data_IF_101394556191
#
_entry.id   IF_101394556191
#
_cell.length_a   1.000
_cell.length_b   1.000
_cell.length_c   1.000
_cell.angle_alpha   90.00
_cell.angle_beta   90.00
_cell.angle_gamma   90.00
#
_symmetry.space_group_name_H-M   'P 1'
#
loop_
_entity.id
_entity.type
_entity.pdbx_description
1 polymer ?
#
# COMPACT_ATOMS: atom_id res chain seq x y z
N UNK A 1 -7.63 8.09 25.22
CA UNK A 1 -8.74 7.29 24.59
C UNK A 1 -8.43 7.25 23.34
N UNK A 2 -7.99 5.95 23.19
CA UNK A 2 -6.96 5.96 21.54
C UNK A 2 -8.35 5.62 20.42
N UNK A 3 -7.69 6.08 19.73
CA UNK A 3 -8.10 6.55 18.19
C UNK A 3 -8.47 4.64 17.81
N UNK A 4 -7.27 4.29 17.04
CA UNK A 4 -7.24 2.86 16.93
C UNK A 4 -8.05 2.14 16.98
N UNK A 5 -8.76 1.86 18.20
CA UNK A 5 -9.52 0.70 17.81
C UNK A 5 -11.35 0.70 17.39
N UNK A 6 -11.53 2.03 16.94
CA UNK A 6 -12.47 2.76 15.94
C UNK A 6 -11.94 2.75 14.53
N UNK A 7 -10.55 2.63 14.60
CA UNK A 7 -10.17 2.41 13.03
C UNK A 7 -10.42 1.09 12.16
N UNK A 8 -11.25 1.01 11.32
CA UNK A 8 -11.71 0.36 10.62
C UNK A 8 -9.86 -0.20 10.16
N UNK A 9 -9.72 -1.29 10.67
CA UNK A 9 -8.04 -2.02 9.85
C UNK A 9 -8.04 -3.05 9.27
N UNK A 10 -7.98 -4.16 7.93
CA UNK A 10 -7.68 -5.29 7.75
C UNK A 10 -6.64 -5.57 7.60
N UNK A 11 -6.28 -6.55 8.77
CA UNK A 11 -5.14 -7.28 8.04
C UNK A 11 -4.72 -7.98 6.93
N UNK A 12 -3.57 -8.34 6.28
CA UNK A 12 -4.11 -8.61 4.99
C UNK A 12 -3.53 -10.17 5.04
N UNK A 13 -3.86 -10.75 4.53
CA UNK A 13 -4.26 -12.52 4.19
C UNK A 13 -3.51 -12.57 2.53
N UNK A 14 -2.03 -13.18 2.16
CA UNK A 14 -1.90 -13.27 1.02
C UNK A 14 -1.28 -11.98 0.21
N UNK A 15 -1.52 -11.26 -1.06
CA UNK A 15 -0.94 -10.56 -1.70
C UNK A 15 -2.37 -9.34 -2.08
N UNK A 16 -3.49 -9.66 -1.90
CA UNK A 16 -4.28 -9.03 -1.59
C UNK A 16 -4.09 -7.43 -1.10
N UNK A 17 -3.23 -6.34 -1.31
CA UNK A 17 -2.74 -5.15 -1.00
C UNK A 17 -4.01 -4.15 -1.18
N UNK A 18 -4.14 -4.17 -2.34
CA UNK A 18 -5.04 -2.79 -3.06
C UNK A 18 -6.31 -3.09 -2.33
N UNK A 19 -6.85 -4.74 -2.49
CA UNK A 19 -8.19 -4.62 -1.49
C UNK A 19 -8.02 -3.55 0.07
N UNK A 20 -7.29 -4.25 1.13
CA UNK A 20 -7.22 -3.30 2.25
C UNK A 20 -6.65 -2.21 2.16
N UNK A 21 -6.05 -1.89 1.28
CA UNK A 21 -5.60 -0.58 1.14
C UNK A 21 -7.15 0.41 1.02
N UNK A 22 -8.34 -0.25 -0.39
CA UNK A 22 -9.24 0.38 -0.16
C UNK A 22 -9.93 0.70 0.93
N UNK A 23 -10.45 -0.33 1.04
CA UNK A 23 -11.28 -0.67 2.61
C UNK A 23 -10.56 0.18 3.57
N UNK A 24 -9.36 0.46 3.51
CA UNK A 24 -8.68 1.18 4.77
C UNK A 24 -9.23 2.50 4.70
N UNK A 25 -8.93 2.49 3.16
CA UNK A 25 -9.45 3.90 2.92
C UNK A 25 -10.64 4.48 2.98
N UNK A 26 -11.57 3.72 2.88
CA UNK A 26 -12.86 3.93 3.09
C UNK A 26 -13.75 3.61 4.37
N UNK A 27 -12.57 3.57 5.24
CA UNK A 27 -13.14 2.46 6.40
C UNK A 27 -14.94 1.57 6.94
N UNK A 28 -14.40 0.95 5.73
CA UNK A 28 -15.37 -0.70 5.41
C UNK A 28 -14.98 -1.23 4.38
N UNK A 29 -15.77 -2.69 4.62
CA UNK A 29 -15.22 -3.90 4.14
C UNK A 29 -15.96 -3.73 2.47
N UNK A 30 -15.66 -2.52 1.91
CA UNK A 30 -16.29 -2.16 0.30
C UNK A 30 -16.36 -2.94 -0.57
N UNK A 31 -14.70 -3.32 -0.71
CA UNK A 31 -14.49 -4.34 -1.84
C UNK A 31 -13.88 -5.36 -1.53
N UNK A 32 -14.29 -6.64 -2.34
CA UNK A 32 -13.45 -7.90 -2.23
C UNK A 32 -13.08 -7.82 -3.71
N UNK A 33 -11.89 -9.07 -3.15
CA UNK A 33 -10.90 -9.57 -4.40
C UNK A 33 -11.92 -9.76 -5.57
N UNK A 34 -12.77 -10.28 -5.52
CA UNK A 34 -14.15 -10.59 -7.03
C UNK A 34 -14.46 -8.74 -7.36
N UNK A 35 -14.97 -8.44 -6.33
CA UNK A 35 -14.83 -6.85 -7.05
C UNK A 35 -14.34 -6.49 -7.55
N UNK A 36 -12.52 -6.43 -7.30
CA UNK A 36 -12.02 -5.77 -7.73
C UNK A 36 -11.26 -6.52 -9.22
N UNK A 37 -11.22 -7.57 -9.37
CA UNK A 37 -11.19 -9.00 -10.43
C UNK A 37 -11.94 -8.37 -11.61
N UNK A 38 -13.09 -8.22 -11.10
CA UNK A 38 -14.50 -7.74 -12.36
C UNK A 38 -13.80 -6.55 -12.97
N UNK A 39 -13.41 -5.83 -12.13
CA UNK A 39 -13.09 -4.15 -12.30
C UNK A 39 -11.84 -4.17 -13.68
N UNK A 40 -11.01 -4.86 -12.97
CA UNK A 40 -10.00 -5.32 -13.66
C UNK A 40 -10.63 -6.02 -14.99
N UNK A 41 -11.00 -6.94 -15.15
CA UNK A 41 -11.27 -7.63 -16.23
C UNK A 41 -12.35 -7.08 -17.17
N UNK A 42 -13.33 -5.83 -16.82
CA UNK A 42 -13.54 -4.99 -17.51
C UNK A 42 -12.92 -4.15 -18.46
N UNK A 43 -11.61 -3.59 -17.59
CA UNK A 43 -11.02 -2.49 -18.38
C UNK A 43 -9.99 -3.55 -19.45
N UNK A 44 -9.67 -4.70 -19.14
CA UNK A 44 -8.84 -5.67 -20.25
C UNK A 44 -10.27 -5.40 -21.40
N UNK A 45 -11.37 -5.60 -20.93
CA UNK A 45 -12.53 -5.78 -22.06
C UNK A 45 -12.49 -4.29 -23.13
N UNK A 46 -12.60 -3.17 -22.40
CA UNK A 46 -12.61 -2.13 -22.57
C UNK A 46 -11.62 -1.21 -23.66
N UNK A 47 -10.02 -1.80 -23.29
CA UNK A 47 -8.79 -1.59 -23.87
C UNK A 47 -8.81 -2.55 -25.03
N UNK A 48 -9.37 -3.75 -25.15
CA UNK A 48 -9.81 -4.73 -26.42
C UNK A 48 -9.95 -4.11 -27.31
N UNK A 49 -11.39 -3.45 -27.08
CA UNK A 49 -12.28 -3.09 -28.05
C UNK A 49 -11.57 -1.53 -28.74
N UNK A 50 -10.54 -0.92 -27.65
CA UNK A 50 -9.96 0.53 -28.15
C UNK A 50 -8.54 -0.12 -29.45
N UNK A 51 -8.23 -1.52 -29.02
CA UNK A 51 -6.49 -1.73 -29.69
C UNK A 51 -6.48 -2.64 -30.80
N UNK A 52 -7.45 -3.45 -31.15
CA UNK A 52 -8.05 -4.06 -32.29
C UNK A 52 -6.52 -5.11 -32.63
N UNK A 53 -6.40 -6.42 -33.85
CA UNK A 53 -8.14 -6.65 -34.01
C UNK A 53 -7.86 -8.45 -32.74
N UNK A 54 -9.33 -8.79 -32.71
CA UNK A 54 -9.37 -10.06 -31.83
C UNK A 54 -8.35 -11.21 -31.71
N UNK A 55 -7.09 -10.84 -32.52
CA UNK A 55 -6.71 -12.25 -33.21
C UNK A 55 -5.29 -12.73 -32.36
N UNK A 56 -5.09 -12.12 -30.74
CA UNK A 56 -4.48 -12.45 -29.77
C UNK A 56 -4.85 -12.74 -28.74
N UNK A 57 -5.21 -14.33 -28.01
CA UNK A 57 -5.14 -14.18 -26.26
C UNK A 57 -4.50 -13.31 -25.82
N UNK A 58 -4.68 -12.78 -25.10
CA UNK A 58 -3.48 -11.56 -24.06
C UNK A 58 -3.75 -11.41 -22.97
N UNK A 59 -3.40 -12.21 -22.51
CA UNK A 59 -3.19 -12.42 -20.59
C UNK A 59 -3.64 -10.85 -20.05
N UNK A 60 -4.45 -11.32 -19.21
CA UNK A 60 -4.68 -9.87 -18.60
C UNK A 60 -3.38 -9.00 -17.90
N UNK A 61 -3.38 -7.63 -18.44
CA UNK A 61 -2.28 -6.88 -17.80
C UNK A 61 -2.72 -6.06 -16.62
N UNK A 62 -3.95 -5.82 -16.38
CA UNK A 62 -4.59 -5.58 -15.56
C UNK A 62 -4.73 -6.58 -13.63
N UNK A 63 -4.85 -7.64 -14.19
CA UNK A 63 -5.15 -8.38 -12.68
C UNK A 63 -4.47 -9.66 -13.56
N UNK A 64 -3.18 -10.40 -11.89
CA UNK A 64 -2.55 -11.59 -12.38
C UNK A 64 -3.18 -12.88 -11.26
N UNK A 65 -2.54 -13.44 -11.68
CA UNK A 65 -3.66 -15.08 -10.17
C UNK A 65 -2.55 -14.90 -9.05
N UNK A 66 -1.70 -13.78 -9.05
CA UNK A 66 -1.01 -14.20 -7.61
C UNK A 66 -0.84 -12.87 -7.04
N UNK A 67 -2.72 -11.93 -7.28
CA UNK A 67 -2.91 -11.47 -6.56
C UNK A 67 -2.81 -9.65 -6.45
N UNK A 68 -2.17 -9.79 -8.05
CA UNK A 68 -1.62 -8.01 -7.95
C UNK A 68 -2.60 -7.51 -9.06
N UNK A 69 -2.71 -6.16 -8.66
CA UNK A 69 -3.72 -5.51 -9.43
C UNK A 69 -3.08 -3.72 -10.21
N UNK A 70 -3.13 -4.03 -11.13
CA UNK A 70 -2.57 -2.69 -11.95
C UNK A 70 -3.09 -1.29 -11.05
N UNK A 71 -2.34 -0.21 -11.35
CA UNK A 71 -3.07 1.06 -10.40
C UNK A 71 -4.60 1.26 -11.56
N UNK A 72 -4.78 1.28 -12.87
CA UNK A 72 -5.75 1.65 -13.41
C UNK A 72 -7.24 1.14 -12.68
N UNK A 73 -6.73 -0.30 -12.34
CA UNK A 73 -8.12 -0.78 -11.29
C UNK A 73 -8.12 -0.25 -9.91
N UNK A 74 -7.54 0.39 -9.16
CA UNK A 74 -7.23 1.28 -8.09
C UNK A 74 -7.96 2.65 -8.62
N UNK A 75 -7.78 3.32 -9.32
CA UNK A 75 -8.25 5.07 -9.91
C UNK A 75 -9.93 4.32 -11.01
N UNK A 76 -10.14 3.16 -11.18
CA UNK A 76 -11.64 3.09 -11.84
C UNK A 76 -12.62 2.58 -10.40
N UNK A 77 -11.97 2.21 -9.48
CA UNK A 77 -12.68 1.59 -8.12
C UNK A 77 -12.43 2.93 -7.28
N UNK A 78 -11.94 3.67 -7.24
CA UNK A 78 -12.27 4.93 -6.32
C UNK A 78 -12.82 5.98 -7.30
N UNK A 79 -13.00 5.59 -8.80
CA UNK A 79 -13.90 6.56 -9.78
C UNK A 79 -15.25 6.59 -8.93
N UNK A 80 -15.71 4.95 -8.72
CA UNK A 80 -16.82 4.72 -8.57
C UNK A 80 -17.58 5.20 -7.34
N UNK A 81 -16.54 5.47 -6.43
CA UNK A 81 -17.11 6.30 -4.56
C UNK A 81 -16.94 7.68 -5.41
N UNK A 82 -16.81 8.27 -5.78
CA UNK A 82 -16.56 9.86 -7.04
C UNK A 82 -15.04 10.04 -6.24
N UNK A 83 -14.55 9.53 -6.05
CA UNK A 83 -12.99 9.79 -5.67
C UNK A 83 -12.26 9.83 -6.58
N UNK A 84 -10.88 10.92 -6.60
CA UNK A 84 -10.20 10.99 -7.34
C UNK A 84 -8.64 10.74 -6.76
N UNK A 85 -7.62 9.91 -7.74
CA UNK A 85 -6.63 9.61 -7.21
C UNK A 85 -5.81 10.33 -7.93
N UNK A 86 -4.88 11.51 -8.22
CA UNK A 86 -4.42 12.24 -8.45
C UNK A 86 -2.39 11.82 -8.17
N UNK A 87 -1.89 11.74 -9.20
CA UNK A 87 -0.18 11.15 -8.88
C UNK A 87 0.42 12.49 -8.00
N UNK A 88 1.14 12.13 -6.91
CA UNK A 88 2.06 13.21 -6.23
C UNK A 88 2.71 14.35 -6.85
N UNK A 89 3.60 13.92 -7.96
CA UNK A 89 3.97 14.31 -8.75
C UNK A 89 3.70 15.18 -9.67
N UNK A 90 2.35 15.22 -9.92
CA UNK A 90 1.26 16.11 -10.78
C UNK A 90 1.03 17.60 -10.19
N UNK A 91 1.54 18.43 -11.48
CA UNK A 91 1.20 19.99 -11.25
C UNK A 91 0.14 20.06 -10.02
N UNK A 92 -1.16 19.50 -9.96
CA UNK A 92 -2.39 19.43 -9.68
C UNK A 92 -2.13 19.03 -7.65
N UNK A 93 -1.05 18.46 -7.72
CA UNK A 93 -0.49 18.09 -6.53
C UNK A 93 0.25 18.87 -5.70
N UNK A 94 0.60 20.20 -6.43
CA UNK A 94 1.46 20.93 -5.67
C UNK A 94 1.48 21.19 -4.28
N UNK A 95 0.00 21.39 -3.55
CA UNK A 95 -0.90 21.70 -2.53
C UNK A 95 -0.55 20.68 -1.84
N UNK A 96 -0.88 19.59 -2.05
CA UNK A 96 -0.72 18.10 -1.52
C UNK A 96 1.01 18.32 -1.01
N UNK A 97 2.10 18.77 -1.82
CA UNK A 97 3.19 18.55 -1.36
C UNK A 97 4.01 19.47 -0.66
N UNK A 98 3.02 20.82 -0.42
CA UNK A 98 3.31 21.59 0.37
C UNK A 98 3.00 21.69 1.88
N UNK A 99 1.55 20.86 1.70
CA UNK A 99 0.67 20.93 2.86
C UNK A 99 -0.09 19.52 2.86
N UNK A 100 0.81 18.52 2.94
CA UNK A 100 0.07 17.10 3.05
C UNK A 100 -0.76 16.55 3.98
N UNK A 101 -0.65 17.78 5.15
CA UNK A 101 -2.17 17.65 6.26
C UNK A 101 -3.20 17.94 6.09
N UNK A 102 -3.12 18.54 4.93
CA UNK A 102 -4.99 19.21 4.73
C UNK A 102 -5.44 17.86 3.52
N UNK A 103 -4.57 17.33 3.11
CA UNK A 103 -5.34 16.29 2.06
C UNK A 103 -6.20 14.70 3.18
N UNK A 104 -7.14 14.46 2.31
CA UNK A 104 -7.99 13.33 3.04
C UNK A 104 -7.20 12.11 3.17
N UNK A 105 -6.44 12.01 2.37
CA UNK A 105 -5.43 10.06 1.98
C UNK A 105 -4.53 10.31 1.27
N UNK A 106 -3.74 9.30 1.43
CA UNK A 106 -2.51 9.23 0.26
C UNK A 106 -2.78 7.57 0.32
N UNK A 107 -2.65 6.95 -0.99
CA UNK A 107 -2.19 5.50 -1.07
C UNK A 107 -0.81 5.84 -1.97
N UNK A 108 0.02 4.70 -0.88
CA UNK A 108 1.48 4.68 -1.97
C UNK A 108 1.37 3.40 -2.27
N UNK A 109 2.56 3.00 -3.25
CA UNK A 109 2.89 1.77 -3.86
C UNK A 109 4.19 1.92 -3.36
N UNK A 110 4.72 0.89 -2.50
CA UNK A 110 6.04 0.47 -2.38
C UNK A 110 6.52 -0.48 -2.19
N UNK A 111 7.20 -0.98 -3.20
CA UNK A 111 7.65 -2.60 -3.59
C UNK A 111 6.75 -3.53 -4.25
N UNK A 112 5.87 -2.87 -4.95
CA UNK A 112 4.22 -3.70 -5.41
C UNK A 112 3.78 -4.06 -4.30
N UNK A 113 3.55 -3.16 -3.15
CA UNK A 113 2.60 -3.04 -2.09
C UNK A 113 1.89 -1.99 -1.55
N UNK A 114 0.28 -2.23 -1.99
CA UNK A 114 -0.40 -1.14 -1.67
C UNK A 114 -0.93 -0.90 0.01
N UNK A 115 -0.54 0.53 0.28
CA UNK A 115 -0.84 0.63 1.53
C UNK A 115 -1.86 1.88 1.73
N UNK A 116 -2.50 2.32 2.78
CA UNK A 116 -3.18 3.76 2.56
C UNK A 116 -2.76 4.60 4.05
N UNK A 117 -2.19 5.53 3.61
CA UNK A 117 -2.20 6.67 4.55
C UNK A 117 -4.13 7.73 4.95
N UNK A 118 -4.35 7.61 5.97
CA UNK A 118 -5.68 8.59 6.38
C UNK A 118 -5.88 9.32 7.28
N UNK A 119 -6.46 10.63 6.61
CA UNK A 119 -6.59 11.39 7.90
C UNK A 119 -8.14 11.28 8.86
N UNK A 120 -7.94 11.44 10.11
CA UNK A 120 -9.13 11.37 10.63
C UNK A 120 -9.45 12.95 11.43
N UNK A 121 -10.86 13.32 10.87
CA UNK A 121 -10.98 14.47 11.17
C UNK A 121 -9.87 15.88 11.66
N UNK A 122 -8.95 15.81 11.87
CA UNK A 122 -7.74 16.76 11.93
C UNK A 122 -6.58 16.18 11.48
N UNK A 123 -6.24 17.74 11.32
CA UNK A 123 -4.68 17.49 10.31
C UNK A 123 -3.64 16.81 11.18
N UNK A 124 -3.73 16.64 12.54
CA UNK A 124 -2.63 16.14 13.42
C UNK A 124 -2.85 14.76 13.05
N UNK A 125 -3.80 14.19 12.79
CA UNK A 125 -4.16 12.48 13.21
C UNK A 125 -3.92 11.75 11.68
N UNK A 126 -2.92 11.38 11.74
CA UNK A 126 -2.28 10.62 10.67
C UNK A 126 -2.32 9.13 11.15
N UNK A 127 -3.21 8.32 10.01
CA UNK A 127 -2.76 6.99 10.62
C UNK A 127 -1.92 5.95 9.28
N UNK A 128 -1.14 4.91 9.51
CA UNK A 128 -0.69 4.15 8.68
C UNK A 128 -1.71 3.21 8.69
N UNK A 129 -2.05 2.92 7.69
CA UNK A 129 -3.15 1.97 7.63
C UNK A 129 -2.70 0.55 6.65
N UNK A 130 -1.17 0.35 6.34
CA UNK A 130 -0.05 -0.16 6.24
C UNK A 130 -1.03 -1.97 6.88
N UNK A 131 -1.72 -3.02 6.00
CA UNK A 131 -2.38 -4.13 5.99
C UNK A 131 -1.27 -5.07 6.53
N UNK A 132 0.18 -4.96 6.40
CA UNK A 132 1.00 -5.78 6.76
C UNK A 132 1.62 -5.72 8.35
N UNK A 133 0.77 -4.39 8.77
CA UNK A 133 0.97 -3.94 10.08
C UNK A 133 0.30 -4.63 11.39
N UNK A 134 0.49 -5.25 12.36
CA UNK A 134 -0.85 -5.32 13.60
C UNK A 134 -1.82 -4.63 14.07
N UNK A 135 -1.73 -3.77 13.05
CA UNK A 135 -3.03 -2.36 14.07
C UNK A 135 -2.54 -0.95 12.93
N UNK A 136 -3.36 -0.20 13.11
CA UNK A 136 -3.31 1.44 12.49
C UNK A 136 -2.36 2.13 13.29
N UNK A 137 -0.84 2.67 13.11
CA UNK A 137 -0.06 3.44 13.71
C UNK A 137 -0.31 4.91 13.44
N UNK A 138 -0.12 5.52 14.72
CA UNK A 138 -0.51 7.31 14.46
C UNK A 138 0.99 7.54 13.97
N UNK A 139 1.16 8.62 12.53
CA UNK A 139 2.47 9.07 12.18
C UNK A 139 1.93 10.73 12.36
N UNK A 140 3.43 11.37 12.75
CA UNK A 140 3.07 12.94 13.57
C UNK A 140 2.76 13.33 11.72
N UNK A 141 2.16 14.76 11.93
CA UNK A 141 2.36 16.10 10.65
C UNK A 141 3.61 16.09 10.03
N UNK A 142 5.10 16.16 11.12
CA UNK A 142 6.80 16.59 10.59
C UNK A 142 6.76 14.95 9.75
N UNK A 143 6.36 13.70 10.01
CA UNK A 143 7.11 12.25 10.43
C UNK A 143 6.18 12.00 8.14
N UNK A 144 4.93 12.16 8.50
CA UNK A 144 4.47 13.22 7.49
C UNK A 144 5.00 13.09 6.01
N UNK A 145 5.37 14.24 6.19
CA UNK A 145 5.84 14.46 4.79
C UNK A 145 7.64 14.25 4.58
N UNK A 146 7.93 13.88 5.62
CA UNK A 146 9.50 13.03 5.49
C UNK A 146 9.26 12.01 4.97
N UNK A 147 8.44 11.00 5.15
CA UNK A 147 7.85 9.58 4.72
C UNK A 147 7.27 9.85 3.08
N UNK A 148 6.56 10.73 2.90
CA UNK A 148 6.24 10.96 1.53
C UNK A 148 7.40 11.37 0.67
N UNK A 149 8.27 12.45 1.14
CA UNK A 149 9.31 12.66 0.26
C UNK A 149 10.48 11.70 0.35
N UNK A 150 11.18 10.73 1.26
CA UNK A 150 11.52 9.63 0.90
C UNK A 150 10.90 8.16 0.17
N UNK A 151 9.48 8.15 -0.42
CA UNK A 151 8.95 7.28 -1.11
C UNK A 151 9.42 8.01 -2.56
N UNK A 152 9.15 9.48 -2.29
CA UNK A 152 8.99 9.91 -3.83
C UNK A 152 10.37 9.84 -4.45
N UNK A 153 11.58 10.22 -3.44
CA UNK A 153 13.07 9.97 -3.84
C UNK A 153 13.22 8.75 -4.21
N UNK A 154 12.76 7.84 -3.18
CA UNK A 154 13.00 6.09 -4.35
C UNK A 154 12.62 5.92 -5.37
N UNK A 155 11.52 6.48 -6.10
CA UNK A 155 11.24 6.30 -7.20
C UNK A 155 9.21 5.90 -7.08
N UNK A 156 9.06 5.58 -6.21
CA UNK A 156 7.62 4.84 -5.31
C UNK A 156 6.76 5.91 -6.08
N UNK A 157 5.39 4.88 -6.90
CA UNK A 157 3.98 6.18 -6.52
C UNK A 157 3.56 6.56 -5.47
N UNK A 158 2.77 7.48 -5.68
CA UNK A 158 1.88 8.12 -4.56
C UNK A 158 0.51 8.98 -4.91
N UNK A 159 -0.28 8.54 -4.44
CA UNK A 159 -1.27 9.16 -5.07
C UNK A 159 -1.82 9.78 -3.93
N UNK A 160 -2.51 11.02 -4.29
CA UNK A 160 -3.40 12.13 -3.30
C UNK A 160 -4.82 11.89 -3.71
N UNK A 161 -5.44 11.11 -3.11
CA UNK A 161 -6.94 11.01 -2.51
C UNK A 161 -7.73 12.30 -2.41
N UNK A 162 -8.46 12.66 -3.68
CA UNK A 162 -9.34 13.61 -2.65
C UNK A 162 -11.10 13.30 -3.37
N UNK A 163 -12.01 13.60 -2.61
CA UNK A 163 -13.34 13.74 -2.79
C UNK A 163 -13.87 13.64 -1.44
N UNK A 164 -15.35 12.93 -1.53
CA UNK A 164 -16.19 12.59 -0.42
C UNK A 164 -15.95 11.16 -0.12
N UNK A 165 -15.06 11.18 1.15
CA UNK A 165 -15.11 9.73 1.35
C UNK A 165 -16.44 9.90 2.67
N UNK A 166 -17.06 8.61 2.98
CA UNK A 166 -18.08 8.46 3.76
C UNK A 166 -17.54 8.28 5.37
N UNK A 167 -18.37 9.08 5.54
CA UNK A 167 -18.10 9.44 7.58
C UNK A 167 -17.66 8.28 8.04
N UNK A 168 -16.59 8.40 9.16
CA UNK A 168 -16.69 6.77 9.61
C UNK A 168 -16.80 7.50 11.16
N UNK A 169 -17.24 6.25 12.50
CA UNK A 169 -17.18 6.64 13.64
C UNK A 169 -15.89 6.79 13.99
N UNK A 170 -14.74 6.44 13.69
CA UNK A 170 -13.27 6.95 13.87
C UNK A 170 -13.37 8.92 13.50
N UNK A 171 -14.08 8.77 12.14
CA UNK A 171 -13.77 10.71 12.32
C UNK A 171 -14.77 11.43 13.52
N UNK A 172 -15.95 11.19 13.33
CA UNK A 172 -16.73 11.74 14.53
C UNK A 172 -15.80 11.49 16.24
N UNK A 173 -15.09 10.44 16.31
CA UNK A 173 -14.64 10.25 17.66
C UNK A 173 -13.14 11.18 18.20
N UNK A 174 -12.65 11.25 16.23
CA UNK A 174 -11.36 11.98 16.04
C UNK A 174 -11.35 13.35 16.49
N UNK A 175 -12.81 13.96 16.32
CA UNK A 175 -12.95 15.57 15.84
C UNK A 175 -13.06 15.60 17.93
N UNK A 176 -13.43 14.88 18.47
CA UNK A 176 -13.56 15.00 20.17
C UNK A 176 -12.46 14.86 21.05
N UNK A 177 -11.70 14.23 20.40
CA UNK A 177 -10.19 13.45 21.43
C UNK A 177 -9.35 14.66 20.89
N UNK A 178 -8.18 14.86 22.40
CA UNK A 178 -7.53 15.99 22.39
C UNK A 178 -5.93 15.57 21.48
N UNK A 179 -5.16 16.32 20.93
CA UNK A 179 -3.92 16.22 19.95
C UNK A 179 -3.68 14.86 20.21
N UNK A 180 -3.29 14.04 19.65
CA UNK A 180 -1.91 12.56 19.97
C UNK A 180 -1.09 12.95 20.46
N UNK A 181 -0.41 12.96 21.78
CA UNK A 181 0.80 12.97 22.48
C UNK A 181 2.17 12.52 21.45
N UNK A 182 2.89 13.68 20.92
CA UNK A 182 3.99 13.79 19.82
C UNK A 182 5.13 12.69 20.38
N UNK A 183 4.87 12.31 21.33
CA UNK A 183 5.73 11.02 21.84
C UNK A 183 5.75 9.25 22.12
N UNK A 184 4.35 8.86 21.13
CA UNK A 184 4.22 7.84 20.45
C UNK A 184 4.53 7.29 18.95
N UNK A 185 5.89 8.71 18.10
CA UNK A 185 6.38 8.18 17.19
C UNK A 185 7.61 6.98 18.30
N UNK A 186 7.01 5.60 17.80
CA UNK A 186 8.23 4.22 17.68
C UNK A 186 9.11 4.63 17.25
N UNK A 187 10.53 5.70 17.52
CA UNK A 187 11.63 5.69 16.18
C UNK A 187 12.15 3.98 16.61
N UNK A 188 11.67 3.38 15.42
CA UNK A 188 12.84 2.14 14.85
C UNK A 188 13.92 2.70 13.63
N UNK A 189 14.02 3.91 14.64
CA UNK A 189 16.02 4.32 13.93
C UNK A 189 16.89 3.21 15.11
N UNK A 190 17.13 2.42 14.83
CA UNK A 190 18.22 1.76 15.47
C UNK A 190 19.83 2.45 15.67
N UNK A 191 19.83 3.22 15.93
CA UNK A 191 20.89 4.38 15.96
C UNK A 191 21.04 4.43 17.66
N UNK A 192 21.51 4.10 18.63
CA UNK A 192 22.08 4.73 19.74
C UNK A 192 22.43 6.38 20.16
N UNK A 193 20.98 7.06 19.88
CA UNK A 193 21.04 8.29 20.55
C UNK A 193 22.11 8.88 21.64
N UNK A 194 23.38 9.28 21.65
CA UNK A 194 24.11 9.52 22.72
C UNK A 194 23.50 11.09 23.20
N UNK A 195 23.03 11.10 23.78
CA UNK A 195 22.48 12.66 24.47
C UNK A 195 24.18 13.36 25.05
N UNK A 196 24.49 14.90 23.96
CA UNK A 196 25.45 15.45 24.99
C UNK A 196 25.31 16.35 25.86
N UNK A 197 24.68 15.64 26.98
CA UNK A 197 24.35 16.59 28.23
C UNK A 197 24.64 15.63 29.15
N UNK A 198 25.87 15.08 29.41
CA UNK A 198 26.61 14.62 30.51
C UNK A 198 27.85 14.68 30.99
N UNK A 199 28.28 14.99 32.19
CA UNK A 199 29.96 15.87 32.51
C UNK A 199 31.01 14.60 32.23
N UNK A 200 32.00 14.81 31.55
CA UNK A 200 33.17 14.01 31.19
C UNK A 200 33.59 13.04 32.12
N UNK A 201 33.53 11.98 32.75
CA UNK A 201 34.37 10.89 33.46
C UNK A 201 33.41 9.70 33.69
N UNK A 202 34.16 9.11 32.82
CA UNK A 202 34.44 7.81 33.12
C UNK A 202 35.12 6.84 31.83
N UNK A 203 35.65 6.06 31.90
CA UNK A 203 36.75 5.64 30.78
C UNK A 203 36.10 4.10 30.41
N UNK A 204 36.01 3.73 28.90
CA UNK A 204 34.74 2.81 28.45
C UNK A 204 35.80 1.83 28.75
N UNK A 205 35.26 0.86 29.10
CA UNK A 205 35.80 -0.69 29.36
C UNK A 205 35.18 -1.24 28.46
N UNK A 206 35.44 -2.28 27.54
CA UNK A 206 35.24 -3.49 26.53
C UNK A 206 35.39 -3.53 25.09
N UNK A 207 36.82 -3.26 24.93
CA UNK A 207 36.95 -3.32 23.26
C UNK A 207 38.54 -3.94 22.90
N UNK A 208 38.47 -5.45 23.56
CA UNK A 208 39.37 -6.15 23.33
C UNK A 208 39.17 -7.52 22.82
N UNK A 209 37.70 -7.60 22.23
CA UNK A 209 37.37 -9.54 22.45
C UNK A 209 36.81 -9.87 20.55
N UNK A 210 36.87 -8.81 19.56
CA UNK A 210 36.15 -9.00 18.55
C UNK A 210 36.74 -9.51 17.07
N UNK A 211 38.56 -9.31 16.99
CA UNK A 211 39.24 -9.39 16.17
C UNK A 211 39.02 -11.23 15.63
N UNK A 212 38.95 -12.03 16.66
CA UNK A 212 39.27 -13.59 16.27
C UNK A 212 37.98 -13.86 14.93
N UNK A 213 36.83 -13.24 15.27
CA UNK A 213 35.49 -13.72 14.19
C UNK A 213 35.86 -13.03 12.79
N UNK A 214 36.77 -12.25 12.41
CA UNK A 214 36.75 -11.42 11.44
C UNK A 214 37.88 -12.49 10.30
N UNK A 215 39.34 -12.59 11.21
CA UNK A 215 40.23 -13.14 10.50
C UNK A 215 39.62 -15.18 9.83
N UNK A 216 39.03 -15.57 10.89
CA UNK A 216 38.39 -16.42 10.04
C UNK A 216 37.47 -16.28 9.37
N UNK A 217 36.93 -15.73 9.18
CA UNK A 217 35.43 -15.41 7.77
C UNK A 217 36.55 -15.28 6.66
N UNK A 218 37.86 -14.24 6.39
CA UNK A 218 38.63 -14.00 4.91
C UNK A 218 39.49 -16.06 4.86
N UNK A 219 39.50 -16.60 5.73
CA UNK A 219 40.45 -17.51 5.68
C UNK A 219 39.31 -18.63 4.60
N UNK A 220 38.06 -18.57 5.37
CA UNK A 220 36.97 -19.41 4.83
C UNK A 220 36.77 -19.12 3.43
N UNK A 221 36.81 -17.73 2.65
CA UNK A 221 36.15 -17.35 1.45
C UNK A 221 37.77 -18.26 0.45
N UNK A 222 38.88 -18.04 0.76
CA UNK A 222 39.89 -18.44 0.20
C UNK A 222 40.21 -19.51 -0.35
N UNK A 223 39.46 -20.66 0.53
CA UNK A 223 39.60 -22.28 0.34
C UNK A 223 38.49 -22.67 -0.65
N UNK A 224 37.50 -21.74 -1.46
CA UNK A 224 36.34 -22.20 -1.91
C UNK A 224 36.37 -22.00 -3.13
N UNK A 225 37.27 -20.94 -3.74
CA UNK A 225 37.69 -20.63 -5.13
C UNK A 225 38.90 -22.00 -6.36
N UNK A 226 38.95 -23.02 -5.50
CA UNK A 226 39.52 -24.01 -5.85
C UNK A 226 39.00 -25.18 -5.73
N UNK A 227 37.85 -25.47 -6.80
CA UNK A 227 37.55 -26.74 -7.42
C UNK A 227 36.40 -26.49 -8.35
N UNK A 228 36.85 -27.05 -9.61
CA UNK A 228 35.79 -26.81 -11.08
C UNK A 228 35.65 -27.88 -11.31
N UNK A 229 34.53 -28.52 -11.59
CA UNK A 229 34.29 -29.35 -12.62
C UNK A 229 32.62 -29.96 -12.56
N UNK A 230 31.77 -30.68 -13.63
CA UNK A 230 31.20 -31.46 -13.66
C UNK A 230 29.63 -30.92 -12.87
N UNK A 231 28.31 -30.94 -13.66
CA UNK A 231 27.88 -31.61 -15.37
C UNK A 231 26.86 -31.18 -15.13
N UNK A 232 26.08 -31.35 -17.09
CA UNK A 232 24.95 -31.18 -17.22
C UNK A 232 23.98 -31.70 -17.05
N UNK A 233 22.38 -31.10 -17.46
CA UNK A 233 20.83 -31.96 -18.56
C UNK A 233 20.08 -32.31 -16.65
N UNK A 234 18.71 -31.30 -17.15
CA UNK A 234 17.65 -32.36 -17.26
C UNK A 234 16.43 -31.49 -17.99
N UNK A 235 16.01 -31.87 -19.19
CA UNK A 235 14.23 -31.98 -19.56
C UNK A 235 13.82 -31.09 -19.69
N UNK A 236 12.84 -30.76 -20.54
CA UNK A 236 11.27 -30.31 -21.14
C UNK A 236 10.28 -30.29 -20.37
N UNK A 237 9.31 -29.69 -20.54
CA UNK A 237 8.26 -29.60 -19.70
C UNK A 237 7.47 -29.17 -20.24
N UNK A 238 6.52 -29.31 -21.46
CA UNK A 238 5.70 -28.92 -22.00
C UNK A 238 3.96 -29.00 -21.81
N UNK A 239 3.29 -28.54 -20.88
CA UNK A 239 2.11 -28.69 -20.67
C UNK A 239 1.23 -27.28 -21.60
N UNK A 240 0.03 -28.21 -21.70
CA UNK A 240 -0.74 -27.90 -22.55
C UNK A 240 -1.99 -27.20 -22.14
N UNK A 241 -2.63 -26.04 -22.99
CA UNK A 241 -3.95 -25.66 -22.20
C UNK A 241 -4.89 -26.08 -22.87
N UNK A 242 -5.58 -26.43 -22.13
CA UNK A 242 -7.57 -26.85 -22.85
C UNK A 242 -8.13 -25.88 -22.73
N UNK A 243 -8.72 -25.56 -23.97
CA UNK A 243 -9.61 -24.20 -24.02
C UNK A 243 -10.95 -24.73 -24.04
N UNK A 244 -11.78 -24.01 -23.26
CA UNK A 244 -13.12 -24.55 -22.76
C UNK A 244 -14.23 -23.25 -23.18
N UNK A 245 -14.83 -22.49 -24.12
CA UNK A 245 -15.66 -21.60 -24.59
C UNK A 245 -16.72 -21.58 -23.96
N UNK A 246 -17.40 -20.61 -24.42
CA UNK A 246 -18.40 -20.43 -24.59
C UNK A 246 -19.79 -19.64 -23.06
N UNK A 247 -19.99 -18.70 -22.82
CA UNK A 247 -21.18 -17.74 -22.18
C UNK A 247 -21.32 -16.82 -22.08
N UNK A 248 -21.68 -15.89 -23.49
CA UNK A 248 -22.03 -14.80 -23.93
C UNK A 248 -23.21 -14.74 -22.68
N UNK A 249 -23.43 -13.94 -21.93
CA UNK A 249 -24.55 -13.07 -21.51
C UNK A 249 -24.10 -11.79 -20.62
N UNK A 250 -24.88 -10.90 -20.84
CA UNK A 250 -25.03 -9.99 -19.67
C UNK A 250 -24.62 -9.57 -18.71
N UNK A 251 -23.21 -9.42 -18.13
CA UNK A 251 -22.87 -9.10 -16.76
C UNK A 251 -22.88 -7.36 -16.66
N UNK A 252 -22.68 -6.79 -17.72
CA UNK A 252 -22.09 -5.49 -17.46
C UNK A 252 -22.79 -4.05 -16.97
N UNK A 253 -23.54 -4.60 -16.20
CA UNK A 253 -24.49 -2.89 -15.34
C UNK A 253 -24.37 -3.44 -13.85
N UNK A 254 -25.05 -5.07 -13.13
CA UNK A 254 -25.09 -5.20 -12.37
C UNK A 254 -24.26 -4.65 -11.07
N UNK A 255 -22.82 -5.24 -11.08
CA UNK A 255 -21.79 -5.04 -10.08
C UNK A 255 -21.53 -3.68 -10.11
N UNK A 256 -21.45 -2.89 -10.63
CA UNK A 256 -21.06 -1.44 -10.65
C UNK A 256 -22.27 -0.37 -10.07
N UNK A 257 -23.14 -0.62 -11.02
CA UNK A 257 -24.66 -0.04 -10.20
C UNK A 257 -24.57 -0.95 -8.77
N UNK A 258 -24.74 -1.65 -8.55
CA UNK A 258 -24.84 -1.85 -7.54
C UNK A 258 -23.78 -0.98 -6.20
N UNK A 259 -22.68 -1.32 -6.42
CA UNK A 259 -21.45 -0.34 -6.17
C UNK A 259 -21.73 0.97 -5.46
N UNK A 260 -22.51 1.82 -6.72
CA UNK A 260 -23.23 2.93 -7.01
C UNK A 260 -23.82 3.22 -5.69
N UNK A 261 -25.16 2.10 -6.21
CA UNK A 261 -26.27 2.03 -5.31
C UNK A 261 -26.04 2.17 -3.70
N UNK A 262 -24.90 1.28 -3.38
CA UNK A 262 -24.48 0.86 -1.81
C UNK A 262 -23.63 1.89 -1.68
N UNK A 263 -23.01 3.16 -2.32
CA UNK A 263 -22.23 4.45 -2.02
C UNK A 263 -23.41 5.21 -1.65
N UNK A 264 -24.85 5.50 -2.21
CA UNK A 264 -26.00 5.96 -2.32
C UNK A 264 -26.41 5.96 -1.06
N UNK A 265 -26.70 4.26 -0.60
CA UNK A 265 -27.07 4.07 0.67
C UNK A 265 -26.66 4.62 1.64
N UNK A 266 -24.94 4.66 1.51
CA UNK A 266 -23.89 5.05 2.76
C UNK A 266 -23.88 6.66 2.81
N UNK A 267 -24.08 7.09 2.15
CA UNK A 267 -23.91 9.02 1.75
C UNK A 267 -25.30 9.68 2.23
N UNK A 268 -26.56 9.28 1.75
CA UNK A 268 -27.85 9.46 2.05
C UNK A 268 -28.68 8.64 2.47
N UNK A 269 -28.49 7.85 3.30
CA UNK A 269 -29.42 6.84 3.99
C UNK A 269 -29.23 7.37 5.70
N UNK A 270 -30.59 7.44 5.79
CA UNK A 270 -30.86 8.26 7.13
C UNK A 270 -30.61 6.84 8.33
#
# INVERSE_FOLDING_TARGET
>A
MDLVPHIHFEKQEGNLCLQHALNALLQGPYFTAVDLAEIARKLDEDEQDVVAPRDQPRESANYDDSGFFSIQVMQNALRIWGLEATPLGAETAIEARDRPQDELAFICNLQEHWYTLRRFALPSRWYNLNSMLDGAEWISETYLGMMLRQIESEGYSIFVIRGLSPTSPADDLAATLPPPPQSRASNTFAGQGYSLSGTPEQPIAGLEDDDWAMSAAIEASLREAGTIAGEEEVSDGKRKREDDGKGKGKVEDVSVEEMRRRRGEILYGD
#
